data_IF_951590733375
#
_entry.id   IF_951590733375
#
_cell.length_a   1.000
_cell.length_b   1.000
_cell.length_c   1.000
_cell.angle_alpha   90.00
_cell.angle_beta   90.00
_cell.angle_gamma   90.00
#
_symmetry.space_group_name_H-M   'P 1'
#
loop_
_entity.id
_entity.type
_entity.pdbx_description
1 polymer ?
#
# COMPACT_ATOMS: atom_id res chain seq x y z
N UNK A 1 -3.14 -4.15 -4.13
CA UNK A 1 -3.84 -3.75 -2.84
C UNK A 1 -3.76 -5.25 -1.47
N UNK A 2 -4.42 -6.17 -1.64
CA UNK A 2 -4.37 -7.69 -0.58
C UNK A 2 -3.42 -7.97 -0.34
N UNK A 3 -1.99 -8.26 -0.92
CA UNK A 3 -1.20 -8.23 -1.37
C UNK A 3 -0.29 -7.50 -0.22
N UNK A 4 -0.35 -6.35 -0.43
CA UNK A 4 0.65 -4.91 0.33
C UNK A 4 0.31 -5.21 1.71
N UNK A 5 -0.88 -5.04 1.73
CA UNK A 5 -1.08 -5.97 3.57
C UNK A 5 -0.52 -6.61 4.02
N UNK A 6 -0.31 -7.77 4.08
CA UNK A 6 0.42 -8.42 4.03
C UNK A 6 1.67 -8.62 4.54
N UNK A 7 2.22 -7.85 3.19
CA UNK A 7 3.56 -7.23 3.41
C UNK A 7 4.27 -6.39 5.03
N UNK A 8 2.93 -5.47 4.92
CA UNK A 8 2.95 -4.03 6.20
C UNK A 8 3.18 -4.94 6.89
N UNK A 9 2.24 -5.94 7.53
CA UNK A 9 1.98 -6.14 8.63
C UNK A 9 3.03 -7.07 9.31
N UNK A 10 3.86 -7.94 8.45
CA UNK A 10 5.13 -8.73 8.65
C UNK A 10 5.89 -7.66 8.78
N UNK A 11 5.89 -6.85 7.92
CA UNK A 11 7.02 -5.28 8.65
C UNK A 11 7.04 -4.71 9.52
N UNK A 12 5.99 -4.16 9.76
CA UNK A 12 5.38 -3.97 11.30
C UNK A 12 5.96 -4.80 12.39
N UNK A 13 5.61 -6.09 12.40
CA UNK A 13 5.95 -7.02 13.43
C UNK A 13 7.40 -6.73 13.49
N UNK A 14 8.19 -7.34 12.41
CA UNK A 14 9.89 -7.55 12.58
C UNK A 14 10.02 -6.17 12.80
N UNK A 15 10.03 -4.89 12.41
CA UNK A 15 10.26 -3.68 13.01
C UNK A 15 10.34 -3.36 14.63
N UNK A 16 9.25 -3.78 14.82
CA UNK A 16 9.24 -3.67 16.47
C UNK A 16 10.05 -4.53 17.22
N UNK A 17 10.46 -5.82 16.56
CA UNK A 17 11.12 -6.88 17.65
C UNK A 17 12.98 -6.42 17.04
N UNK A 18 12.99 -6.03 16.31
CA UNK A 18 14.33 -5.45 16.07
C UNK A 18 15.28 -3.92 16.31
N UNK A 19 14.13 -3.43 16.59
CA UNK A 19 14.44 -2.25 17.62
C UNK A 19 15.47 -1.78 18.25
N UNK A 20 15.21 -3.08 19.23
CA UNK A 20 16.23 -2.82 20.10
C UNK A 20 17.82 -3.18 19.98
N UNK A 21 17.92 -3.75 18.68
CA UNK A 21 19.16 -3.73 17.76
C UNK A 21 19.83 -3.18 17.10
N UNK A 22 18.94 -1.99 17.53
CA UNK A 22 19.04 -0.52 16.45
C UNK A 22 19.02 -0.65 14.71
N UNK A 23 18.29 -1.73 14.77
CA UNK A 23 17.96 -2.34 13.34
C UNK A 23 16.29 -1.10 12.87
N UNK A 24 16.38 -0.62 11.95
CA UNK A 24 15.32 -0.22 11.61
C UNK A 24 14.63 -0.60 9.86
N UNK A 25 13.32 -0.61 9.91
CA UNK A 25 12.70 -1.90 8.97
C UNK A 25 10.89 -0.72 8.46
N UNK A 26 11.23 -0.34 7.34
CA UNK A 26 10.35 0.63 6.45
C UNK A 26 10.06 -0.34 5.09
N UNK A 27 8.89 -0.04 5.02
CA UNK A 27 7.66 -0.68 4.06
C UNK A 27 7.57 0.21 3.06
N UNK A 28 8.56 0.14 2.15
CA UNK A 28 7.74 1.61 1.06
C UNK A 28 6.59 0.86 0.35
N UNK A 29 5.61 1.95 0.14
CA UNK A 29 4.44 1.67 -0.99
C UNK A 29 4.21 2.18 -1.53
N UNK A 30 5.01 2.68 -2.82
CA UNK A 30 5.31 3.12 -4.01
C UNK A 30 3.33 3.09 -4.40
N UNK A 31 3.23 4.07 -5.02
CA UNK A 31 1.68 4.09 -5.82
C UNK A 31 1.80 3.97 -7.48
N UNK A 32 1.32 4.74 -8.11
CA UNK A 32 1.20 4.45 -9.56
C UNK A 32 2.95 5.14 -10.04
N UNK A 33 3.95 4.43 -10.53
CA UNK A 33 5.43 5.11 -10.45
C UNK A 33 5.56 4.87 -12.37
N UNK A 34 5.97 5.62 -13.07
CA UNK A 34 6.41 5.34 -14.34
C UNK A 34 7.60 4.59 -14.29
N UNK A 35 7.69 3.13 -13.96
CA UNK A 35 8.66 2.25 -14.62
C UNK A 35 7.87 1.58 -15.24
N UNK A 36 8.83 0.46 -16.10
CA UNK A 36 8.59 -0.33 -16.94
C UNK A 36 8.12 -1.62 -16.36
N UNK A 37 7.67 -1.79 -15.00
CA UNK A 37 6.71 -2.69 -14.32
C UNK A 37 5.31 -3.13 -14.88
N UNK A 38 4.79 -1.92 -15.26
CA UNK A 38 3.22 -1.82 -15.95
C UNK A 38 3.64 -2.65 -17.60
N UNK A 39 4.39 -2.56 -18.11
CA UNK A 39 5.24 -3.43 -19.20
C UNK A 39 5.58 -4.41 -19.39
N UNK A 40 6.86 -4.49 -19.77
CA UNK A 40 7.43 -5.86 -19.69
C UNK A 40 7.53 -6.95 -18.66
N UNK A 41 7.55 -6.44 -17.64
CA UNK A 41 7.77 -7.49 -16.27
C UNK A 41 6.74 -7.80 -15.72
N UNK A 42 5.39 -7.59 -16.49
CA UNK A 42 4.25 -7.91 -15.62
C UNK A 42 3.61 -9.44 -16.73
N UNK A 43 4.27 -10.53 -16.02
CA UNK A 43 3.67 -11.37 -16.11
C UNK A 43 2.32 -12.26 -15.82
N UNK A 44 1.46 -12.21 -16.93
CA UNK A 44 -0.32 -12.59 -16.91
C UNK A 44 -0.61 -13.94 -17.05
N UNK A 45 -1.37 -14.36 -15.81
CA UNK A 45 -1.96 -15.45 -16.91
C UNK A 45 -3.11 -15.84 -17.45
N UNK A 46 -3.28 -16.64 -18.80
CA UNK A 46 -3.70 -16.23 -19.92
C UNK A 46 -5.47 -16.88 -19.85
N UNK A 47 -5.63 -17.42 -18.25
CA UNK A 47 -7.30 -17.73 -17.68
C UNK A 47 -8.21 -16.57 -17.63
N UNK A 48 -8.66 -16.85 -17.74
CA UNK A 48 -10.11 -15.52 -17.30
C UNK A 48 -11.36 -16.69 -17.00
N UNK A 49 -12.06 -16.14 -15.72
CA UNK A 49 -13.09 -16.53 -15.58
C UNK A 49 -14.43 -15.48 -16.29
N UNK A 50 -15.61 -16.17 -17.03
CA UNK A 50 -16.54 -14.97 -17.56
C UNK A 50 -17.33 -14.39 -16.31
N UNK A 51 -17.08 -14.59 -15.75
CA UNK A 51 -18.32 -14.73 -14.50
C UNK A 51 -17.72 -13.26 -13.89
N UNK A 52 -16.15 -13.21 -13.70
CA UNK A 52 -15.21 -12.20 -13.22
C UNK A 52 -14.94 -10.75 -14.48
N UNK A 53 -15.30 -10.77 -15.47
CA UNK A 53 -15.15 -10.15 -16.86
C UNK A 53 -15.33 -8.98 -16.59
N UNK A 54 -16.89 -8.73 -16.00
CA UNK A 54 -17.83 -7.80 -15.71
C UNK A 54 -17.08 -6.47 -14.78
N UNK A 55 -16.48 -7.03 -14.09
CA UNK A 55 -15.97 -6.48 -12.63
C UNK A 55 -13.91 -6.35 -13.24
N UNK A 56 -13.39 -6.85 -14.36
CA UNK A 56 -11.94 -7.16 -13.76
C UNK A 56 -11.91 -6.10 -15.45
N UNK A 57 -12.46 -6.11 -16.59
CA UNK A 57 -12.67 -5.33 -18.12
C UNK A 57 -12.21 -3.91 -17.50
N UNK A 58 -12.99 -3.09 -16.74
CA UNK A 58 -12.99 -1.51 -16.43
C UNK A 58 -11.24 -1.86 -15.89
N UNK A 59 -11.10 -2.45 -14.95
CA UNK A 59 -9.66 -2.13 -14.31
C UNK A 59 -8.62 -2.17 -15.20
N UNK A 60 -9.14 -3.55 -16.43
CA UNK A 60 -7.55 -3.54 -17.23
C UNK A 60 -7.93 -2.84 -18.44
N UNK A 61 -8.70 -1.95 -18.92
CA UNK A 61 -8.82 -0.73 -19.68
C UNK A 61 -8.14 0.33 -18.56
N UNK A 62 -8.51 0.28 -16.99
CA UNK A 62 -8.17 1.78 -16.62
C UNK A 62 -6.73 1.97 -16.57
N UNK A 63 -6.01 0.10 -16.30
CA UNK A 63 -4.65 0.47 -16.21
C UNK A 63 -3.71 0.03 -17.36
N UNK A 64 -4.57 -0.49 -19.02
CA UNK A 64 -3.69 0.07 -20.35
C UNK A 64 -3.55 1.52 -20.28
N UNK A 65 -5.04 2.39 -19.99
CA UNK A 65 -4.54 4.05 -20.71
C UNK A 65 -3.57 4.47 -19.40
N UNK A 66 -3.30 3.74 -18.78
CA UNK A 66 -2.60 4.92 -17.55
C UNK A 66 -0.87 4.15 -17.79
N UNK A 67 -0.78 3.15 -18.60
CA UNK A 67 0.45 2.76 -18.65
C UNK A 67 0.91 3.54 -19.78
N UNK A 68 2.76 4.14 -19.42
CA UNK A 68 3.08 5.30 -19.89
C UNK A 68 2.80 6.80 -18.99
N UNK A 69 2.03 7.15 -19.01
CA UNK A 69 1.29 8.27 -18.26
C UNK A 69 0.92 7.90 -16.62
N UNK A 70 1.93 6.90 -16.02
CA UNK A 70 2.13 6.82 -14.92
C UNK A 70 2.20 8.56 -14.01
N UNK A 71 1.86 9.22 -12.74
CA UNK A 71 2.32 10.74 -12.60
C UNK A 71 3.85 10.17 -11.52
N UNK A 72 4.30 9.19 -11.21
CA UNK A 72 5.33 8.77 -10.26
C UNK A 72 6.65 9.19 -11.05
N UNK A 73 7.38 10.27 -10.49
CA UNK A 73 8.78 10.29 -11.03
C UNK A 73 10.00 9.51 -10.24
N UNK A 74 10.08 8.33 -10.91
CA UNK A 74 11.11 7.53 -10.28
C UNK A 74 12.76 8.63 -9.27
N UNK A 75 12.88 9.26 -10.04
CA UNK A 75 14.19 10.39 -9.49
C UNK A 75 14.06 10.91 -8.36
N UNK A 76 12.45 11.63 -8.26
CA UNK A 76 11.57 11.80 -6.85
C UNK A 76 11.38 10.57 -5.89
N UNK A 77 11.41 9.26 -6.17
CA UNK A 77 11.07 8.14 -5.44
C UNK A 77 12.61 7.88 -4.57
N UNK A 78 13.67 7.95 -5.35
CA UNK A 78 15.13 7.59 -5.27
C UNK A 78 15.80 9.35 -4.01
N UNK A 79 14.95 10.55 -4.33
CA UNK A 79 15.54 11.59 -3.58
C UNK A 79 14.55 11.40 -2.02
N UNK A 80 13.39 10.89 -2.18
CA UNK A 80 12.44 10.48 -0.95
C UNK A 80 13.07 9.35 -0.29
N UNK A 81 13.56 8.40 -0.70
CA UNK A 81 14.40 7.14 -0.21
C UNK A 81 15.95 7.36 0.27
N UNK A 82 16.66 8.15 -0.19
CA UNK A 82 17.59 9.02 0.49
C UNK A 82 17.38 9.53 1.68
N UNK A 83 16.53 9.96 1.63
CA UNK A 83 16.40 11.24 2.91
C UNK A 83 15.64 10.25 4.05
N UNK A 84 14.62 8.79 3.85
CA UNK A 84 14.26 7.83 4.26
C UNK A 84 15.60 7.26 5.33
N UNK A 85 16.61 6.55 4.14
CA UNK A 85 18.02 6.45 4.92
C UNK A 85 18.61 7.21 5.76
N UNK A 86 18.60 8.56 5.57
CA UNK A 86 19.62 9.48 6.27
C UNK A 86 18.74 10.03 7.58
N UNK A 87 17.46 9.71 7.83
CA UNK A 87 16.39 9.91 9.07
C UNK A 87 17.15 8.98 10.17
N UNK A 88 17.29 9.85 11.14
CA UNK A 88 17.32 8.84 12.49
C UNK A 88 16.03 8.06 13.19
N UNK A 89 15.08 8.77 12.47
CA UNK A 89 13.52 7.72 13.10
C UNK A 89 12.54 7.44 11.58
N UNK A 90 13.22 6.65 11.12
CA UNK A 90 12.37 6.47 9.92
C UNK A 90 10.97 5.60 10.32
N UNK A 91 9.68 5.89 9.35
CA UNK A 91 8.49 5.33 9.58
C UNK A 91 8.65 3.89 9.44
N UNK A 92 7.25 3.16 10.13
CA UNK A 92 7.58 2.09 9.47
C UNK A 92 6.76 1.39 7.80
N UNK A 93 6.39 2.84 7.93
CA UNK A 93 5.25 2.99 6.43
C UNK A 93 5.82 4.29 5.57
N UNK A 94 6.20 3.96 4.20
CA UNK A 94 5.99 5.21 3.92
C UNK A 94 5.35 5.27 2.13
N UNK A 95 4.32 5.75 2.18
CA UNK A 95 3.75 6.41 1.35
C UNK A 95 3.99 6.77 0.00
N UNK A 96 4.35 6.68 -1.26
CA UNK A 96 4.91 7.55 -2.17
C UNK A 96 3.97 7.80 -3.29
N UNK A 97 3.49 8.92 -3.47
CA UNK A 97 2.68 9.49 -4.51
C UNK A 97 0.95 9.87 -3.90
N UNK A 98 0.11 11.35 -3.99
CA UNK A 98 -0.65 11.35 -4.18
C UNK A 98 -1.34 10.55 -3.81
N UNK A 99 -1.89 9.55 -5.00
CA UNK A 99 -2.79 8.93 -5.10
C UNK A 99 -2.76 7.09 -4.08
N UNK A 100 -1.60 7.14 -3.85
CA UNK A 100 -1.48 6.04 -2.91
C UNK A 100 -1.55 6.57 -1.49
N UNK A 101 -1.22 8.04 -0.82
CA UNK A 101 -1.80 8.56 0.02
C UNK A 101 -3.70 8.66 0.38
N UNK A 102 -4.07 9.31 -0.58
CA UNK A 102 -5.44 9.57 -0.51
C UNK A 102 -6.05 7.91 -0.50
N UNK A 103 -5.65 6.92 -0.85
CA UNK A 103 -6.61 5.46 -0.64
C UNK A 103 -6.39 5.70 0.70
N UNK A 104 -5.04 5.85 1.13
CA UNK A 104 -4.81 4.92 2.60
C UNK A 104 -5.78 5.39 3.52
N UNK A 105 -5.95 7.25 3.60
CA UNK A 105 -6.55 8.41 3.83
C UNK A 105 -7.77 7.46 4.12
N UNK A 106 -8.40 7.36 2.89
CA UNK A 106 -10.12 7.13 2.91
C UNK A 106 -10.29 5.64 3.82
N UNK A 107 -9.53 4.69 3.52
CA UNK A 107 -9.38 3.43 4.23
C UNK A 107 -9.25 3.45 5.87
N UNK A 108 -8.15 4.57 6.13
CA UNK A 108 -8.47 4.91 7.83
C UNK A 108 -9.72 5.39 8.28
N UNK A 109 -10.18 6.65 7.21
CA UNK A 109 -11.18 7.09 7.37
C UNK A 109 -12.69 6.04 7.94
N UNK A 110 -12.59 5.09 6.48
CA UNK A 110 -13.68 4.02 6.69
C UNK A 110 -13.54 3.46 7.56
N UNK A 111 -12.20 2.88 8.29
CA UNK A 111 -11.80 2.02 9.48
C UNK A 111 -12.64 2.52 10.91
N UNK A 112 -12.06 3.87 10.69
CA UNK A 112 -12.39 4.65 11.69
C UNK A 112 -13.96 4.72 12.29
N UNK A 113 -14.67 5.02 10.76
CA UNK A 113 -16.06 5.12 10.79
C UNK A 113 -16.59 3.86 11.27
N UNK A 114 -16.36 2.80 11.10
CA UNK A 114 -17.18 0.66 11.14
C UNK A 114 -16.33 0.80 12.80
N UNK A 115 -15.33 1.12 13.34
CA UNK A 115 -14.51 1.18 14.85
C UNK A 115 -15.94 1.87 15.31
N UNK A 116 -16.25 3.21 14.97
CA UNK A 116 -17.24 4.11 15.85
C UNK A 116 -19.02 3.72 16.23
N UNK A 117 -18.94 2.45 15.11
CA UNK A 117 -20.45 1.57 14.77
C UNK A 117 -20.57 1.08 15.59
N UNK A 118 -19.41 -0.04 15.59
CA UNK A 118 -19.31 -1.21 16.84
C UNK A 118 -18.76 -0.70 18.54
N UNK A 119 -18.15 0.59 18.61
CA UNK A 119 -17.65 0.61 20.17
C UNK A 119 -18.30 -0.07 20.61
N UNK A 120 -19.81 0.40 21.19
CA UNK A 120 -21.22 -0.19 22.20
C UNK A 120 -20.84 -2.04 22.11
N UNK A 121 -20.60 -3.12 21.26
CA UNK A 121 -20.66 -3.85 21.21
C UNK A 121 -19.16 -4.40 21.49
N UNK A 122 -17.93 -3.80 21.27
CA UNK A 122 -16.47 -4.07 21.54
C UNK A 122 -16.19 -4.00 23.01
N UNK A 123 -16.97 -2.80 23.40
CA UNK A 123 -17.07 -2.72 24.78
C UNK A 123 -17.47 -3.63 25.69
N UNK A 124 -18.81 -3.92 25.46
CA UNK A 124 -19.64 -4.97 25.98
C UNK A 124 -18.88 -6.14 26.40
N UNK A 125 -17.75 -6.77 26.21
CA UNK A 125 -17.42 -7.97 25.92
C UNK A 125 -16.68 -7.91 27.09
N UNK A 126 -16.09 -6.75 27.96
CA UNK A 126 -15.44 -6.65 29.11
C UNK A 126 -15.89 -7.20 30.29
N UNK A 127 -15.53 -8.02 31.33
CA UNK A 127 -15.66 -8.30 32.67
C UNK A 127 -15.98 -6.90 33.36
N UNK A 128 -17.26 -7.19 33.61
CA UNK A 128 -17.66 -6.53 34.88
C UNK A 128 -16.75 -6.15 36.16
#
# INVERSE_FOLDING_TARGET
MRQQVCLEGISEALGKEVKTLGIHVTALAPGQFRTDWAGRSMVRTDRSIADYDAVMDPIRAARQAKSGRQPGDPAKAAEALLKLVESDNPPVRLYLGADALGLVENKIAAMRAEIAEWEAVSRSTDFA
#
